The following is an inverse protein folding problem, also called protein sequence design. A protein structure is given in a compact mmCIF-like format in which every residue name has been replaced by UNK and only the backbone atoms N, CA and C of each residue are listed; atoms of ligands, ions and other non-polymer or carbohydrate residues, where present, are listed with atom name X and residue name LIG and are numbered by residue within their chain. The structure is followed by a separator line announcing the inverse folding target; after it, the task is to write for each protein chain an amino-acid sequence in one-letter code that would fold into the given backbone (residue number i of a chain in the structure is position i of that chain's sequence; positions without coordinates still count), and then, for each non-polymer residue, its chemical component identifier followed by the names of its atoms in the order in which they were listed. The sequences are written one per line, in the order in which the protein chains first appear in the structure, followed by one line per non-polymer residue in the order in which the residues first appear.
data_IF_554141855648
#
_entry.id   IF_554141855648
#
_cell.length_a   1.000
_cell.length_b   1.000
_cell.length_c   1.000
_cell.angle_alpha   90.00
_cell.angle_beta   90.00
_cell.angle_gamma   90.00
#
_symmetry.space_group_name_H-M   'P 1'
#
loop_
_entity.id
_entity.type
_entity.pdbx_description
1 polymer ?
#
# COMPACT_ATOMS: atom_id res chain seq x y z
N UNK A 1 -5.09 13.58 -8.44
CA UNK A 1 -3.64 14.35 -7.41
C UNK A 1 -3.49 12.26 -7.04
N UNK A 2 -2.23 12.52 -8.01
CA UNK A 2 -1.81 11.42 -7.93
C UNK A 2 -0.71 10.28 -6.84
N UNK A 3 -1.23 9.27 -6.10
CA UNK A 3 -0.93 8.48 -4.82
C UNK A 3 -0.47 7.48 -5.13
N UNK A 4 0.66 7.49 -4.44
CA UNK A 4 1.56 5.55 -4.55
C UNK A 4 1.52 5.70 -2.98
N UNK A 5 0.92 3.98 -2.96
CA UNK A 5 1.02 3.93 -1.41
C UNK A 5 1.69 2.48 -1.66
N UNK A 6 3.43 2.16 -0.59
CA UNK A 6 4.17 1.27 -0.44
C UNK A 6 3.74 0.48 0.96
N UNK A 7 3.53 -0.61 1.11
CA UNK A 7 3.40 -1.36 2.14
C UNK A 7 4.88 -2.11 2.81
N UNK A 8 5.15 -2.24 3.84
CA UNK A 8 6.04 -2.71 3.99
C UNK A 8 6.24 -3.33 5.75
N UNK A 9 6.67 -4.66 5.93
CA UNK A 9 6.91 -5.08 7.20
C UNK A 9 8.06 -4.27 8.09
N UNK A 10 7.58 -2.85 8.25
CA UNK A 10 7.85 -2.35 9.40
C UNK A 10 7.27 -1.44 9.89
N UNK A 11 6.93 -1.89 10.91
CA UNK A 11 5.94 -1.66 12.09
C UNK A 11 5.56 -0.44 12.24
N UNK A 12 6.63 0.41 12.31
CA UNK A 12 6.78 1.83 12.57
C UNK A 12 6.26 2.91 11.87
N UNK A 13 6.12 1.94 10.38
CA UNK A 13 5.95 3.20 9.06
C UNK A 13 4.43 3.52 9.70
N UNK A 14 4.36 4.77 9.17
CA UNK A 14 2.61 4.96 8.70
C UNK A 14 2.42 6.03 8.06
N UNK A 15 1.17 6.76 7.78
CA UNK A 15 1.10 7.91 6.93
C UNK A 15 0.92 8.96 7.24
N UNK A 16 0.96 8.93 8.51
CA UNK A 16 1.39 10.62 9.60
C UNK A 16 2.89 10.65 9.65
N UNK A 17 3.59 10.00 9.91
CA UNK A 17 5.01 10.78 9.84
C UNK A 17 6.36 9.64 8.60
N UNK A 18 5.00 9.16 7.57
CA UNK A 18 5.84 8.58 6.05
C UNK A 18 5.57 8.49 4.89
N UNK A 19 4.60 9.94 5.24
CA UNK A 19 4.15 10.89 3.45
C UNK A 19 5.26 11.57 3.35
N UNK A 20 5.72 11.33 1.72
CA UNK A 20 6.35 12.55 1.23
C UNK A 20 5.68 12.86 0.03
N UNK A 21 5.90 14.41 -0.36
CA UNK A 21 4.91 14.96 -1.32
C UNK A 21 6.41 15.29 -2.25
N UNK A 22 6.06 14.59 -3.50
CA UNK A 22 7.26 14.99 -4.66
C UNK A 22 6.56 16.18 -5.46
N UNK A 23 6.96 17.06 -5.94
CA UNK A 23 6.80 18.16 -6.55
C UNK A 23 7.95 18.57 -7.34
N UNK A 24 7.51 18.39 -8.78
CA UNK A 24 8.00 18.90 -9.93
C UNK A 24 6.95 20.15 -11.15
N UNK A 25 7.48 20.76 -12.32
CA UNK A 25 6.66 21.51 -13.19
C UNK A 25 5.79 20.61 -13.84
N UNK A 26 5.46 19.91 -13.56
CA UNK A 26 4.34 18.76 -14.25
C UNK A 26 3.62 18.80 -13.16
N UNK A 27 3.62 18.76 -11.65
CA UNK A 27 2.75 18.15 -10.79
C UNK A 27 3.16 17.82 -9.61
N UNK A 28 1.90 17.00 -8.76
CA UNK A 28 2.31 16.03 -7.46
C UNK A 28 2.51 15.26 -7.55
N UNK A 29 3.24 14.25 -6.94
CA UNK A 29 2.74 12.67 -6.52
C UNK A 29 3.13 12.81 -4.85
N UNK A 30 2.37 11.89 -4.48
CA UNK A 30 2.94 11.53 -3.04
C UNK A 30 2.76 10.45 -2.53
N UNK A 31 3.93 10.11 -2.26
CA UNK A 31 4.78 8.79 -1.74
C UNK A 31 3.77 8.29 -0.25
N UNK A 32 3.72 7.44 0.48
CA UNK A 32 2.73 7.09 1.28
C UNK A 32 3.42 5.73 1.78
N UNK A 33 4.15 5.68 2.86
CA UNK A 33 4.33 4.29 3.38
C UNK A 33 3.19 3.31 4.77
N UNK A 34 3.25 2.80 4.54
CA UNK A 34 2.85 1.91 5.40
C UNK A 34 3.01 0.62 6.24
N UNK A 35 3.11 0.82 7.42
CA UNK A 35 3.91 -0.40 8.22
C UNK A 35 2.75 -1.26 8.55
N UNK A 36 3.26 -2.66 8.46
CA UNK A 36 2.68 -3.76 8.67
C UNK A 36 3.63 -4.85 9.88
N UNK A 37 3.46 -4.83 11.25
CA UNK A 37 4.12 -6.30 11.60
C UNK A 37 4.38 -7.18 11.36
N UNK A 38 5.24 -8.49 11.55
CA UNK A 38 5.16 -10.05 11.38
C UNK A 38 4.29 -10.38 11.21
N UNK A 39 3.19 -10.23 12.89
CA UNK A 39 2.03 -10.52 13.22
C UNK A 39 0.75 -10.12 12.13
N UNK A 40 0.68 -9.46 11.07
CA UNK A 40 0.17 -8.83 10.05
C UNK A 40 -0.27 -9.94 9.65
N UNK A 41 0.94 -10.50 8.94
CA UNK A 41 0.96 -11.84 7.87
C UNK A 41 -0.10 -12.67 7.48
N UNK A 42 -0.14 -12.88 9.13
CA UNK A 42 -1.34 -14.08 9.16
C UNK A 42 -3.01 -13.28 9.72
N UNK A 43 -2.98 -11.95 9.68
CA UNK A 43 -4.39 -11.51 9.52
C UNK A 43 -5.31 -10.59 8.84
N UNK A 44 -6.12 -9.75 8.41
CA UNK A 44 -7.08 -9.36 7.68
C UNK A 44 -6.35 -7.65 7.44
N UNK A 45 -5.87 -7.41 8.46
CA UNK A 45 -5.59 -5.65 8.46
C UNK A 45 -4.45 -5.28 7.06
N UNK A 46 -3.60 -6.18 6.66
CA UNK A 46 -3.27 -5.64 5.27
C UNK A 46 -4.23 -6.05 4.44
N UNK A 47 -5.68 -6.32 4.07
CA UNK A 47 -5.88 -6.40 3.55
C UNK A 47 -7.46 -5.43 3.40
N UNK A 48 -7.63 -4.85 4.70
CA UNK A 48 -8.39 -4.23 5.21
C UNK A 48 -7.86 -2.57 4.77
N UNK A 49 -6.86 -2.16 5.16
CA UNK A 49 -6.20 -1.36 4.95
C UNK A 49 -5.69 -1.04 3.16
N UNK A 50 -5.81 -2.05 2.20
CA UNK A 50 -5.71 -2.14 1.29
C UNK A 50 -6.79 -1.83 0.36
N UNK A 51 -8.48 -2.32 0.90
CA UNK A 51 -9.50 -2.01 0.36
C UNK A 51 -10.01 -0.62 0.77
N UNK A 52 -9.79 -0.14 1.99
CA UNK A 52 -9.86 1.27 2.19
C UNK A 52 -9.04 2.25 1.55
N UNK A 53 -7.20 2.30 0.94
CA UNK A 53 -6.93 2.45 0.45
C UNK A 53 -7.63 2.16 -1.45
N UNK A 54 -7.71 1.59 -2.12
CA UNK A 54 -8.93 1.54 -3.44
C UNK A 54 -9.88 2.02 -3.70
N UNK A 55 -11.27 2.62 -2.56
CA UNK A 55 -11.89 3.56 -1.93
C UNK A 55 -11.44 5.09 -2.03
N UNK A 56 -10.46 4.94 -1.64
CA UNK A 56 -9.92 6.39 -1.28
C UNK A 56 -8.71 6.88 -2.79
N UNK A 57 -9.10 5.92 -3.68
CA UNK A 57 -8.87 5.73 -5.50
C UNK A 57 -7.54 5.89 -5.62
N UNK A 58 -6.35 5.12 -4.70
CA UNK A 58 -4.90 4.91 -4.68
C UNK A 58 -4.80 3.73 -6.00
N UNK A 59 -4.53 4.19 -7.39
CA UNK A 59 -4.35 3.31 -8.15
C UNK A 59 -3.11 2.23 -8.21
N UNK A 60 -2.31 2.52 -7.21
CA UNK A 60 -1.36 1.55 -7.11
C UNK A 60 -0.46 1.34 -5.73
N UNK A 61 -0.72 0.19 -4.99
CA UNK A 61 -0.25 -0.38 -3.92
C UNK A 61 1.02 -1.47 -4.19
N UNK A 62 2.56 -0.77 -3.98
CA UNK A 62 3.70 -1.63 -3.90
C UNK A 62 4.04 -2.47 -2.39
N UNK A 63 4.11 -3.83 -2.70
CA UNK A 63 4.27 -4.74 -1.67
C UNK A 63 5.76 -4.81 -1.31
N UNK A 64 6.54 -3.89 -0.40
CA UNK A 64 7.58 -3.86 -0.55
C UNK A 64 7.93 -5.18 1.06
N UNK A 65 9.08 -5.69 1.25
CA UNK A 65 9.66 -6.27 2.45
C UNK A 65 9.08 -7.51 2.76
N UNK A 66 8.76 -7.94 2.15
CA UNK A 66 8.75 -9.86 1.72
C UNK A 66 7.04 -10.15 1.78
N UNK A 67 6.51 -9.82 1.08
CA UNK A 67 5.24 -9.94 0.77
C UNK A 67 4.83 -11.58 0.36
N UNK A 68 5.71 -11.84 -1.01
CA UNK A 68 6.33 -13.00 -1.55
C UNK A 68 5.00 -12.66 -2.55
N UNK A 69 5.28 -13.82 -3.12
CA UNK A 69 3.75 -14.25 -5.07
C UNK A 69 2.58 -14.16 -4.27
N UNK A 70 2.25 -15.28 -3.13
CA UNK A 70 1.34 -15.02 -2.59
C UNK A 70 0.36 -14.13 -1.53
N UNK A 71 1.21 -13.67 -1.17
CA UNK A 71 0.88 -12.15 -0.62
C UNK A 71 0.32 -11.22 -1.46
N UNK A 72 1.23 -11.13 -2.92
CA UNK A 72 0.55 -10.56 -3.92
C UNK A 72 -1.01 -10.86 -4.67
N UNK A 73 -0.70 -12.52 -4.69
CA UNK A 73 -2.07 -12.81 -5.09
C UNK A 73 -3.31 -12.29 -4.23
N UNK A 74 -2.85 -12.45 -3.04
CA UNK A 74 -4.39 -12.48 -1.88
C UNK A 74 -4.62 -10.66 -2.55
N UNK A 75 -3.54 -10.24 -2.47
CA UNK A 75 -4.25 -8.94 -2.08
C UNK A 75 -5.09 -8.34 -3.42
N UNK A 76 -4.13 -8.55 -4.69
CA UNK A 76 -5.21 -8.53 -5.74
C UNK A 76 -6.57 -9.06 -6.11
N UNK A 77 -6.77 -10.30 -5.39
CA UNK A 77 -8.33 -11.16 -5.43
C UNK A 77 -8.88 -10.44 -4.26
N UNK A 78 -8.77 -10.11 -3.19
CA UNK A 78 -9.17 -9.24 -2.28
C UNK A 78 -10.00 -7.68 -2.75
N UNK A 79 -8.97 -7.20 -3.85
CA UNK A 79 -8.96 -6.13 -4.27
C UNK A 79 -9.96 -6.23 -6.08
N UNK A 80 -9.98 -7.31 -6.12
CA UNK A 80 -10.26 -7.42 -7.45
C UNK A 80 -9.77 -6.48 -8.31
N UNK A 81 -7.94 -6.28 -8.27
CA UNK A 81 -7.44 -5.91 -9.26
C UNK A 81 -6.83 -7.09 -10.67
N UNK A 82 -7.56 -8.28 -10.55
CA UNK A 82 -7.20 -9.01 -11.35
C UNK A 82 -8.10 -8.88 -12.16
N UNK A 83 -7.68 -7.92 -13.21
CA UNK A 83 -7.95 -7.37 -14.80
C UNK A 83 -7.28 -6.64 -15.41
N UNK A 84 -6.38 -7.53 -16.45
CA UNK A 84 -6.92 -7.54 -18.02
C UNK A 84 -6.48 -8.78 -18.25
#
# INVERSE_FOLDING_TARGET
MKKMVAFYFSAEFSPEKNTVFNRNETGICIFIAVGFAPKDKAGERIIEVARQLKEEGVQIIELCGGFGPIGGIKICEALNWLAV
#
